data_IF_187269372444
#
_entry.id   IF_187269372444
#
_cell.length_a   1.000
_cell.length_b   1.000
_cell.length_c   1.000
_cell.angle_alpha   90.00
_cell.angle_beta   90.00
_cell.angle_gamma   90.00
#
_symmetry.space_group_name_H-M   'P 1'
#
loop_
_entity.id
_entity.type
_entity.pdbx_description
1 polymer ?
#
# COMPACT_ATOMS: atom_id res chain seq x y z
N UNK A 1 -13.10 17.91 -12.62
CA UNK A 1 -12.97 16.76 -12.61
C UNK A 1 -12.05 16.67 -10.67
N UNK A 2 -12.36 15.85 -9.84
CA UNK A 2 -11.87 16.04 -8.47
C UNK A 2 -10.95 14.48 -8.41
N UNK A 3 -9.47 15.05 -8.26
CA UNK A 3 -8.88 13.75 -8.20
C UNK A 3 -8.30 13.65 -6.51
N UNK A 4 -8.14 11.85 -6.44
CA UNK A 4 -8.27 11.77 -4.89
C UNK A 4 -6.79 10.08 -5.30
N UNK A 5 -5.87 10.48 -4.52
CA UNK A 5 -4.81 9.87 -4.81
C UNK A 5 -5.10 8.43 -3.81
N UNK A 6 -5.20 7.08 -4.19
CA UNK A 6 -5.14 5.94 -3.29
C UNK A 6 -3.99 5.39 -3.56
N UNK A 7 -2.89 5.09 -2.35
CA UNK A 7 -1.82 4.17 -2.44
C UNK A 7 -1.83 3.26 -2.26
N UNK A 8 -1.45 2.28 -2.98
CA UNK A 8 -2.00 0.82 -2.90
C UNK A 8 -0.60 -0.39 -3.08
N UNK A 9 -0.69 -1.43 -2.64
CA UNK A 9 0.16 -2.37 -2.75
C UNK A 9 0.49 -3.35 -4.07
N UNK A 10 0.85 -3.31 -4.98
CA UNK A 10 1.12 -3.73 -5.75
C UNK A 10 0.59 -5.45 -6.51
N UNK A 11 1.28 -6.06 -5.43
CA UNK A 11 0.68 -7.70 -5.87
C UNK A 11 -0.94 -7.55 -5.11
N UNK A 12 -1.10 -7.55 -3.67
CA UNK A 12 -2.59 -7.99 -2.24
C UNK A 12 -3.35 -6.64 -3.29
N UNK A 13 -3.03 -5.32 -3.61
CA UNK A 13 -3.61 -4.14 -3.92
C UNK A 13 -4.35 -3.48 -3.21
N UNK A 14 -3.77 -3.96 -1.77
CA UNK A 14 -4.45 -3.60 -0.12
C UNK A 14 -3.66 -1.90 -0.28
N UNK A 15 -4.76 -1.40 0.14
CA UNK A 15 -4.71 0.14 0.65
C UNK A 15 -3.73 0.23 1.48
N UNK A 16 -2.50 1.25 1.11
CA UNK A 16 -1.57 1.55 1.99
C UNK A 16 -2.31 2.64 3.05
N UNK A 17 -2.67 4.02 2.06
CA UNK A 17 -3.39 5.39 2.35
C UNK A 17 -4.11 5.77 1.46
N UNK A 18 -4.72 6.65 1.81
CA UNK A 18 -6.11 7.43 1.05
C UNK A 18 -5.58 9.09 1.26
N UNK A 19 -5.15 9.63 0.31
CA UNK A 19 -5.13 10.54 0.35
C UNK A 19 -6.32 11.98 0.20
N UNK A 20 -6.34 13.20 0.53
CA UNK A 20 -7.22 14.21 0.16
C UNK A 20 -7.73 14.00 -1.01
N UNK A 21 -8.34 14.50 -1.02
CA UNK A 21 -8.92 14.88 -2.64
C UNK A 21 -8.38 16.42 -2.91
N UNK A 22 -7.85 16.20 -4.00
CA UNK A 22 -7.17 17.82 -4.79
C UNK A 22 -8.19 18.88 -4.16
N UNK A 23 -7.35 19.90 -4.21
CA UNK A 23 -8.12 21.51 -4.08
C UNK A 23 -9.12 21.86 -5.28
N UNK A 24 -10.13 21.16 -5.22
CA UNK A 24 -10.92 21.47 -6.68
C UNK A 24 -11.70 22.68 -6.13
N UNK A 25 -12.22 23.30 -6.81
CA UNK A 25 -13.29 24.74 -6.54
C UNK A 25 -14.16 23.96 -6.21
N UNK A 26 -14.52 23.11 -7.31
CA UNK A 26 -15.40 22.78 -7.71
C UNK A 26 -15.83 21.37 -7.18
N UNK A 27 -15.41 20.88 -6.12
CA UNK A 27 -16.13 20.03 -5.23
C UNK A 27 -17.18 19.26 -4.94
N UNK A 28 -18.34 18.00 -5.05
CA UNK A 28 -19.28 18.35 -4.71
C UNK A 28 -20.36 19.28 -5.69
N UNK A 29 -19.69 19.64 -6.99
CA UNK A 29 -21.02 20.21 -7.96
C UNK A 29 -21.09 19.17 -8.90
N UNK A 30 -22.12 18.98 -9.59
CA UNK A 30 -22.75 18.05 -10.52
C UNK A 30 -21.72 18.45 -11.72
N UNK A 31 -21.31 17.23 -12.08
CA UNK A 31 -19.94 16.88 -13.56
C UNK A 31 -18.71 17.05 -13.01
N UNK A 32 -18.57 16.94 -11.44
CA UNK A 32 -17.14 16.77 -10.67
C UNK A 32 -17.28 16.07 -9.98
N UNK A 33 -17.33 14.40 -10.43
CA UNK A 33 -16.41 13.54 -9.86
C UNK A 33 -15.53 13.04 -9.34
N UNK A 34 -15.03 12.85 -8.22
CA UNK A 34 -14.28 12.13 -7.47
C UNK A 34 -13.75 10.60 -8.51
N UNK A 35 -12.47 10.93 -8.61
CA UNK A 35 -11.31 9.63 -9.95
C UNK A 35 -10.40 9.77 -8.82
N UNK A 36 -10.48 8.38 -8.59
CA UNK A 36 -9.20 7.76 -8.13
C UNK A 36 -8.32 7.31 -8.51
N UNK A 37 -7.17 7.84 -8.14
CA UNK A 37 -5.76 7.61 -8.97
C UNK A 37 -5.06 7.10 -8.14
N UNK A 38 -4.86 5.29 -8.51
CA UNK A 38 -4.21 4.49 -7.93
C UNK A 38 -2.74 4.36 -8.46
N UNK A 39 -2.11 5.02 -7.31
CA UNK A 39 -0.23 4.53 -6.89
C UNK A 39 0.25 3.51 -6.59
N UNK A 40 1.07 3.02 -7.10
CA UNK A 40 2.16 1.91 -6.44
C UNK A 40 2.85 2.20 -5.60
N UNK A 41 3.22 1.92 -4.36
CA UNK A 41 4.21 2.28 -3.37
C UNK A 41 5.08 1.12 -3.02
N UNK A 42 4.82 -0.25 -2.81
CA UNK A 42 5.58 -1.46 -2.44
C UNK A 42 4.89 -2.67 -3.06
N UNK A 43 5.18 -3.22 -2.66
CA UNK A 43 5.14 -4.65 -3.21
C UNK A 43 3.84 -5.85 -2.29
N UNK A 44 4.19 -5.44 -1.06
CA UNK A 44 3.31 -6.47 -0.25
C UNK A 44 2.87 -5.42 1.06
N UNK A 45 1.58 -5.41 1.30
CA UNK A 45 1.18 -5.51 3.15
C UNK A 45 1.71 -6.00 3.93
N UNK A 46 1.90 -5.20 4.94
CA UNK A 46 2.36 -6.11 6.61
C UNK A 46 1.47 -7.54 6.75
N UNK A 47 0.13 -7.37 6.24
CA UNK A 47 -0.71 -8.78 6.33
C UNK A 47 -0.40 -9.75 5.37
N UNK A 48 0.35 -9.63 4.18
CA UNK A 48 0.29 -10.54 3.03
C UNK A 48 1.66 -10.43 2.44
N UNK A 49 2.54 -9.87 3.79
CA UNK A 49 3.93 -10.01 3.51
C UNK A 49 3.92 -11.17 4.50
N UNK A 50 4.37 -12.35 3.83
CA UNK A 50 4.63 -13.85 4.69
C UNK A 50 5.88 -13.29 5.28
N UNK A 51 6.02 -12.51 6.54
CA UNK A 51 7.20 -12.39 7.42
C UNK A 51 7.24 -13.69 8.16
N UNK A 52 6.77 -14.76 7.75
CA UNK A 52 7.32 -16.04 8.08
C UNK A 52 8.80 -16.40 8.15
N UNK A 53 9.87 -15.56 7.50
CA UNK A 53 11.18 -15.73 7.49
C UNK A 53 12.47 -15.24 8.52
N UNK A 54 11.56 -14.72 9.35
CA UNK A 54 12.44 -14.11 10.62
C UNK A 54 12.39 -14.75 12.19
N UNK A 55 12.00 -16.37 12.31
CA UNK A 55 12.05 -17.03 13.29
C UNK A 55 12.08 -18.33 12.75
N UNK A 56 12.82 -18.61 12.00
CA UNK A 56 13.76 -20.04 12.15
C UNK A 56 14.54 -19.90 13.40
N UNK A 57 14.51 -20.31 14.36
CA UNK A 57 15.65 -20.43 15.23
C UNK A 57 17.16 -21.21 14.44
N UNK A 58 18.13 -19.85 14.38
CA UNK A 58 19.02 -20.24 13.77
C UNK A 58 19.26 -22.02 14.08
N UNK A 59 19.90 -22.87 12.65
CA UNK A 59 20.38 -24.29 13.09
C UNK A 59 21.85 -23.85 13.75
N UNK A 60 21.78 -24.56 15.09
CA UNK A 60 23.16 -24.50 15.75
C UNK A 60 23.74 -25.07 14.99
N UNK A 61 25.21 -25.09 14.58
CA UNK A 61 26.50 -25.09 13.88
C UNK A 61 27.37 -25.28 14.89
N UNK A 62 26.84 -25.87 15.80
CA UNK A 62 27.77 -26.73 16.67
C UNK A 62 29.26 -27.17 16.04
N UNK A 63 30.33 -27.12 16.74
CA UNK A 63 31.95 -27.84 16.45
C UNK A 63 32.48 -27.64 15.56
N UNK A 64 33.67 -26.81 15.28
CA UNK A 64 34.95 -27.68 14.54
C UNK A 64 35.75 -26.82 15.39
N UNK A 65 36.83 -28.17 15.44
CA UNK A 65 37.61 -29.21 16.37
C UNK A 65 38.86 -27.81 17.51
#
# INVERSE_FOLDING_TARGET
MCMRVVERYAVCKCVYYTHGIDQCSAYGRRGHAVQDKTVLVGHTCPYHSNASWATSPTPNFGGFP
#
